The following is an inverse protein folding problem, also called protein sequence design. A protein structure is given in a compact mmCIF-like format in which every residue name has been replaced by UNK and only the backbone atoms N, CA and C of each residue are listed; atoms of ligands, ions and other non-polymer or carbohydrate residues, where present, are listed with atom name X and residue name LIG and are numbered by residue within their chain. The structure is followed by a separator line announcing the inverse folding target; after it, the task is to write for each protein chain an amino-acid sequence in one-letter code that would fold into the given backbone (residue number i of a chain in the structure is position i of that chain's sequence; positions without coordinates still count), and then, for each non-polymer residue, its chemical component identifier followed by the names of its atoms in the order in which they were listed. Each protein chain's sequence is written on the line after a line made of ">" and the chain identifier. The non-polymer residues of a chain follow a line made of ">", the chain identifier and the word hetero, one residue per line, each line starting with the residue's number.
data_IF_050280610447
#
_entry.id   IF_050280610447
#
_cell.length_a   1.000
_cell.length_b   1.000
_cell.length_c   1.000
_cell.angle_alpha   90.00
_cell.angle_beta   90.00
_cell.angle_gamma   90.00
#
_symmetry.space_group_name_H-M   'P 1'
#
loop_
_entity.id
_entity.type
_entity.pdbx_description
1 polymer ?
#
# COMPACT_ATOMS: atom_id res chain seq x y z
N UNK A 1 -3.54 8.61 15.96
CA UNK A 1 -4.18 8.60 14.90
C UNK A 1 -3.94 7.31 14.28
N UNK A 2 -4.60 6.89 13.08
CA UNK A 2 -3.73 6.00 12.08
C UNK A 2 -3.64 7.08 10.90
N UNK A 3 -2.29 6.83 10.60
CA UNK A 3 -2.17 8.13 9.14
C UNK A 3 -3.35 6.82 8.17
N UNK A 4 -4.34 8.07 7.66
CA UNK A 4 -5.19 7.97 6.51
C UNK A 4 -4.29 6.79 5.48
N UNK A 5 -2.95 6.56 5.02
CA UNK A 5 -2.05 6.58 3.83
C UNK A 5 -1.19 5.87 4.22
N UNK A 6 -0.61 5.02 3.53
CA UNK A 6 0.67 4.28 3.22
C UNK A 6 1.23 5.31 1.95
N UNK A 7 2.70 5.86 2.56
CA UNK A 7 3.80 6.08 1.07
C UNK A 7 4.12 4.61 1.10
N UNK A 8 4.66 4.44 -0.25
CA UNK A 8 4.93 2.94 -0.69
C UNK A 8 5.45 3.47 -2.31
N UNK A 9 6.66 2.67 -2.65
CA UNK A 9 7.04 3.45 -4.17
C UNK A 9 7.40 2.27 -5.24
N UNK A 10 6.51 2.78 -6.05
CA UNK A 10 5.84 1.53 -7.29
C UNK A 10 7.46 1.11 -7.90
N UNK A 11 7.40 -0.67 -7.93
CA UNK A 11 8.64 -1.13 -8.25
C UNK A 11 8.75 -1.18 -9.79
N UNK A 12 8.21 0.01 -10.82
CA UNK A 12 8.22 0.22 -12.15
C UNK A 12 8.37 1.23 -12.25
N UNK A 13 8.02 2.55 -12.11
CA UNK A 13 7.74 4.06 -12.40
C UNK A 13 8.62 4.44 -11.32
N UNK A 14 9.18 3.66 -10.14
CA UNK A 14 10.22 4.79 -9.27
C UNK A 14 9.15 5.72 -8.15
N UNK A 15 8.20 5.86 -8.59
CA UNK A 15 7.18 7.00 -8.24
C UNK A 15 6.84 6.60 -6.82
N UNK A 16 6.71 7.65 -6.14
CA UNK A 16 5.88 7.71 -4.32
C UNK A 16 4.64 8.02 -4.86
N UNK A 17 3.71 6.80 -4.43
CA UNK A 17 2.24 6.80 -4.37
C UNK A 17 1.67 6.70 -2.82
N UNK A 18 1.05 7.31 -2.62
CA UNK A 18 0.21 7.15 -1.51
C UNK A 18 -1.45 6.65 -1.38
N UNK A 19 -0.87 5.20 -0.48
CA UNK A 19 -2.31 5.01 -1.10
C UNK A 19 -3.12 4.96 0.45
N UNK A 20 -4.55 5.05 0.15
CA UNK A 20 -5.09 5.28 1.39
C UNK A 20 -5.41 3.83 2.03
N UNK A 21 -5.36 4.12 3.46
CA UNK A 21 -5.43 2.83 4.41
C UNK A 21 -6.54 2.17 4.48
N UNK A 22 -7.75 3.04 4.29
CA UNK A 22 -8.95 2.58 4.27
C UNK A 22 -9.75 1.63 3.19
N UNK A 23 -9.25 2.19 1.74
CA UNK A 23 -9.36 1.27 1.37
C UNK A 23 -8.61 -0.03 0.67
N UNK A 24 -7.15 0.04 1.58
CA UNK A 24 -6.64 -1.16 1.03
C UNK A 24 -7.42 -2.73 1.39
N UNK A 25 -7.09 -3.89 0.82
CA UNK A 25 -8.30 -4.95 0.70
C UNK A 25 -7.24 -6.09 1.32
N UNK A 26 -5.60 -5.82 0.96
CA UNK A 26 -5.11 -6.94 0.75
C UNK A 26 -3.66 -6.69 0.89
N UNK A 27 -2.58 -6.83 1.29
CA UNK A 27 -1.20 -6.95 1.10
C UNK A 27 -0.20 -8.41 1.00
N UNK A 28 0.19 -8.57 -0.32
CA UNK A 28 0.77 -9.73 0.12
C UNK A 28 2.26 -9.78 -0.80
N UNK A 29 2.75 -10.22 -0.16
CA UNK A 29 4.60 -9.89 -0.47
C UNK A 29 4.53 -8.35 -0.42
N UNK A 30 5.14 -7.95 -2.16
CA UNK A 30 5.37 -6.23 -2.41
C UNK A 30 4.09 -6.36 -3.36
N UNK A 31 2.87 -6.79 -2.66
CA UNK A 31 1.98 -6.25 -3.67
C UNK A 31 0.45 -5.88 -2.94
N UNK A 32 0.02 -4.52 -3.40
CA UNK A 32 -1.19 -4.00 -2.46
C UNK A 32 -1.94 -3.70 -3.52
N UNK A 33 -3.30 -4.20 -3.02
CA UNK A 33 -4.42 -4.58 -3.68
C UNK A 33 -5.61 -3.66 -3.11
N UNK A 34 -5.97 -2.55 -3.86
CA UNK A 34 -6.99 -1.26 -3.09
C UNK A 34 -8.27 -1.44 -4.10
N UNK A 35 -9.73 -1.04 -3.19
CA UNK A 35 -10.78 -1.21 -4.19
C UNK A 35 -11.33 0.62 -3.92
N UNK A 36 -11.49 0.74 -4.91
CA UNK A 36 -12.18 2.30 -5.04
C UNK A 36 -13.82 2.23 -5.54
N UNK A 37 -14.50 1.40 -4.70
CA UNK A 37 -15.91 0.86 -5.03
C UNK A 37 -15.96 0.38 -6.41
N UNK A 38 -15.80 0.42 -7.60
CA UNK A 38 -15.88 0.09 -8.66
C UNK A 38 -14.63 -0.92 -9.31
N UNK A 39 -13.76 -0.61 -8.86
CA UNK A 39 -12.39 -1.54 -9.59
C UNK A 39 -11.45 -1.70 -8.03
N UNK A 40 -10.77 -3.14 -8.83
CA UNK A 40 -9.34 -3.46 -7.79
C UNK A 40 -8.49 -2.81 -8.27
N UNK A 41 -7.02 -2.34 -7.66
CA UNK A 41 -6.33 -2.11 -8.40
C UNK A 41 -5.05 -2.59 -7.75
N UNK A 42 -4.08 -3.27 -8.50
CA UNK A 42 -3.05 -3.96 -7.57
C UNK A 42 -1.89 -3.04 -8.05
N UNK A 43 -1.22 -2.67 -7.12
CA UNK A 43 0.14 -1.86 -7.49
C UNK A 43 1.25 -2.86 -6.97
N UNK A 44 2.31 -3.10 -7.46
CA UNK A 44 3.72 -3.71 -7.42
C UNK A 44 4.50 -2.58 -6.65
N UNK A 45 4.93 -3.05 -5.27
CA UNK A 45 5.71 -1.96 -4.77
C UNK A 45 6.94 -2.20 -4.49
N UNK A 46 7.94 -1.81 -4.00
CA UNK A 46 9.59 -2.39 -3.55
C UNK A 46 9.64 -2.55 -2.03
N UNK A 47 8.72 -2.61 -1.00
CA UNK A 47 8.22 -2.33 0.57
C UNK A 47 7.32 -3.98 -0.12
N UNK A 48 8.34 -4.63 1.33
CA UNK A 48 7.86 -5.35 1.79
C UNK A 48 6.29 -5.59 2.35
N UNK A 49 5.81 -6.72 2.83
CA UNK A 49 4.85 -7.10 3.47
C UNK A 49 4.72 -6.69 5.52
N UNK A 50 6.43 -7.19 5.20
CA UNK A 50 6.92 -6.96 6.86
C UNK A 50 7.03 -5.48 6.86
N UNK A 51 7.77 -5.26 5.86
CA UNK A 51 8.08 -3.24 5.88
C UNK A 51 6.83 -2.41 5.73
N UNK A 52 5.53 -2.76 5.51
CA UNK A 52 4.47 -2.37 4.90
C UNK A 52 4.27 -2.72 6.32
N UNK A 53 3.77 -3.43 7.23
CA UNK A 53 3.10 -4.14 8.45
C UNK A 53 3.90 -2.64 9.65
N UNK A 54 5.16 -3.08 9.79
CA UNK A 54 6.04 -2.29 10.23
C UNK A 54 5.33 -0.43 10.48
N UNK A 55 5.47 -0.14 8.70
CA UNK A 55 4.97 1.35 8.85
C UNK A 55 3.23 1.46 9.13
N UNK A 56 2.11 0.40 9.06
CA UNK A 56 1.12 0.28 9.31
C UNK A 56 0.98 0.24 11.00
N UNK A 57 1.82 -0.53 11.52
CA UNK A 57 1.91 -0.32 13.40
C UNK A 57 2.77 0.25 14.24
N UNK A 58 3.67 1.16 13.04
CA UNK A 58 5.25 2.32 14.20
C UNK A 58 3.88 3.14 14.38
N UNK A 59 3.49 3.36 15.65
CA UNK A 59 3.53 4.70 16.46
C UNK A 59 4.58 5.21 17.16
#
# INVERSE_FOLDING_TARGET
>A
MLNSFIEVTDKKSKEKILINTLLVIEVRENRISVANGFSLNTYKTEETYDELKEKLNAR
#
